data_IF_723518987606
#
_entry.id   IF_723518987606
#
_cell.length_a   1.000
_cell.length_b   1.000
_cell.length_c   1.000
_cell.angle_alpha   90.00
_cell.angle_beta   90.00
_cell.angle_gamma   90.00
#
_symmetry.space_group_name_H-M   'P 1'
#
loop_
_entity.id
_entity.type
_entity.pdbx_description
1 polymer ?
#
# COMPACT_ATOMS: atom_id res chain seq x y z
N UNK A 1 -8.25 -34.15 17.91
CA UNK A 1 -7.87 -33.09 17.25
C UNK A 1 -8.71 -33.50 15.84
N UNK A 2 -10.07 -31.76 16.12
CA UNK A 2 -10.49 -31.62 14.93
C UNK A 2 -9.35 -31.32 13.56
N UNK A 3 -9.65 -31.49 12.57
CA UNK A 3 -8.96 -31.16 11.29
C UNK A 3 -9.53 -29.91 10.94
N UNK A 4 -8.92 -28.37 11.42
CA UNK A 4 -10.33 -27.33 11.28
C UNK A 4 -10.01 -27.04 9.96
N UNK A 5 -11.19 -27.17 8.78
CA UNK A 5 -11.67 -27.08 7.70
C UNK A 5 -10.96 -25.03 7.88
N UNK A 6 -9.59 -25.90 7.53
CA UNK A 6 -8.99 -24.19 6.36
C UNK A 6 -9.57 -23.31 5.24
N UNK A 7 -11.02 -23.18 5.35
CA UNK A 7 -11.54 -22.36 4.39
C UNK A 7 -10.43 -22.06 3.30
N UNK A 8 -10.77 -22.60 2.06
CA UNK A 8 -9.83 -22.58 1.00
C UNK A 8 -10.17 -20.40 0.36
N UNK A 9 -10.76 -20.29 1.04
CA UNK A 9 -10.99 -18.52 0.60
C UNK A 9 -9.90 -17.75 1.66
N UNK A 10 -9.79 -18.02 2.27
CA UNK A 10 -8.62 -17.28 3.24
C UNK A 10 -6.97 -16.93 2.76
N UNK A 11 -6.61 -15.79 2.68
CA UNK A 11 -5.20 -15.38 2.73
C UNK A 11 -4.20 -16.27 3.09
N UNK A 12 -4.35 -16.63 4.26
CA UNK A 12 -3.75 -17.46 4.96
C UNK A 12 -3.71 -19.22 4.10
N UNK A 13 -4.83 -19.38 3.88
CA UNK A 13 -5.42 -20.64 3.53
C UNK A 13 -4.53 -21.15 2.02
N UNK A 14 -4.83 -19.60 1.15
CA UNK A 14 -4.08 -19.54 -0.25
C UNK A 14 -3.15 -19.94 -0.29
N UNK A 15 -2.51 -18.89 0.80
CA UNK A 15 -0.80 -18.62 0.67
C UNK A 15 -0.02 -20.25 1.21
N UNK A 16 -0.74 -21.45 1.72
CA UNK A 16 0.07 -22.21 2.42
C UNK A 16 -0.20 -23.22 1.36
N UNK A 17 -1.51 -23.08 0.80
CA UNK A 17 -1.73 -24.33 -0.62
C UNK A 17 -0.93 -23.65 -1.65
N UNK A 18 -0.68 -22.39 -1.91
CA UNK A 18 0.57 -22.36 -3.26
C UNK A 18 1.57 -22.71 -2.76
N UNK A 19 2.32 -22.71 -1.53
CA UNK A 19 3.42 -22.84 -1.33
C UNK A 19 3.76 -24.30 -1.09
N UNK A 20 2.97 -25.56 -0.52
CA UNK A 20 2.56 -26.26 -0.59
C UNK A 20 2.67 -26.96 -2.21
N UNK A 21 1.78 -26.44 -2.97
CA UNK A 21 2.07 -26.76 -4.39
C UNK A 21 3.76 -26.49 -4.87
N UNK A 22 4.27 -25.49 -5.01
CA UNK A 22 5.86 -24.87 -4.57
C UNK A 22 6.27 -25.96 -4.45
N UNK A 23 6.47 -26.28 -3.04
CA UNK A 23 7.13 -27.50 -2.56
C UNK A 23 7.70 -28.56 -3.21
N UNK A 24 6.38 -29.42 -3.66
CA UNK A 24 6.09 -30.18 -4.48
C UNK A 24 6.76 -30.39 -6.13
N UNK A 25 5.79 -28.95 -6.76
CA UNK A 25 6.51 -29.35 -8.36
C UNK A 25 7.89 -28.80 -8.89
N UNK A 26 8.70 -27.98 -7.66
CA UNK A 26 10.09 -27.10 -7.83
C UNK A 26 11.31 -27.56 -6.72
N UNK A 27 10.70 -28.09 -5.82
CA UNK A 27 11.43 -28.76 -5.20
C UNK A 27 11.70 -28.01 -3.35
N UNK A 28 11.72 -28.48 -2.76
CA UNK A 28 11.65 -27.53 -1.17
C UNK A 28 12.78 -26.48 -0.77
N UNK A 29 13.55 -25.98 -1.82
CA UNK A 29 14.26 -24.49 -2.01
C UNK A 29 13.75 -23.92 -2.54
N UNK A 30 12.44 -23.74 -3.39
CA UNK A 30 12.31 -22.94 -4.02
C UNK A 30 10.77 -22.62 -3.15
N UNK A 31 10.25 -23.19 -2.27
CA UNK A 31 9.16 -22.68 -1.23
C UNK A 31 9.42 -22.08 -0.36
N UNK A 32 8.81 -21.20 0.46
CA UNK A 32 8.81 -20.59 1.58
C UNK A 32 9.19 -21.44 2.55
N UNK A 33 9.59 -21.29 3.81
CA UNK A 33 9.63 -21.68 4.83
C UNK A 33 8.52 -21.29 6.07
N UNK A 34 8.15 -22.15 6.84
CA UNK A 34 7.56 -21.97 7.79
C UNK A 34 7.15 -19.97 8.72
N UNK A 35 8.82 -19.58 8.84
CA UNK A 35 8.90 -18.38 9.42
C UNK A 35 8.46 -17.30 8.16
N UNK A 36 9.19 -17.85 7.00
CA UNK A 36 8.53 -16.73 6.22
C UNK A 36 7.58 -16.61 5.90
N UNK A 37 6.72 -17.50 5.96
CA UNK A 37 5.38 -17.44 5.60
C UNK A 37 4.54 -16.76 7.16
N UNK A 38 5.27 -16.87 8.47
CA UNK A 38 4.80 -16.16 9.48
C UNK A 38 5.11 -14.43 9.52
N UNK A 39 6.64 -14.06 8.75
CA UNK A 39 6.91 -12.78 8.33
C UNK A 39 6.07 -12.14 7.74
N UNK A 40 5.52 -12.84 6.34
CA UNK A 40 4.33 -12.15 5.44
C UNK A 40 3.36 -12.30 5.92
N UNK A 41 2.75 -12.88 6.68
CA UNK A 41 1.23 -12.41 7.28
C UNK A 41 1.57 -11.09 8.25
N UNK A 42 2.78 -11.30 9.25
CA UNK A 42 2.66 -9.95 9.68
C UNK A 42 2.60 -8.57 8.67
N UNK A 43 3.36 -8.78 7.83
CA UNK A 43 3.34 -7.68 7.02
C UNK A 43 2.61 -7.37 6.47
N UNK A 44 1.55 -8.17 6.08
CA UNK A 44 0.13 -8.06 5.27
C UNK A 44 -0.95 -7.69 6.36
N UNK A 45 -0.66 -7.98 7.82
CA UNK A 45 -1.62 -7.34 8.92
C UNK A 45 -1.35 -6.09 9.25
N UNK A 46 0.54 -5.98 9.07
CA UNK A 46 0.50 -3.97 9.53
C UNK A 46 0.13 -3.02 8.68
N UNK A 47 0.75 -3.55 7.29
CA UNK A 47 0.22 -2.71 5.77
C UNK A 47 -1.12 -2.77 5.41
N UNK A 48 -1.80 -3.73 5.82
CA UNK A 48 -3.48 -3.08 5.80
C UNK A 48 -3.95 -2.46 7.11
N UNK A 49 -3.60 -2.96 8.35
CA UNK A 49 -4.35 -2.30 9.15
C UNK A 49 -3.87 -0.68 9.07
N UNK A 50 -2.70 -0.71 9.64
CA UNK A 50 -2.47 1.17 10.06
C UNK A 50 -2.93 2.04 8.89
N UNK A 51 -2.49 1.43 7.72
CA UNK A 51 -3.33 2.49 6.10
C UNK A 51 -4.84 2.68 6.13
N UNK A 52 -5.15 1.46 6.86
CA UNK A 52 -6.70 1.56 6.66
C UNK A 52 -7.23 2.30 7.25
N UNK A 53 -6.89 1.97 8.69
CA UNK A 53 -7.86 2.58 9.96
C UNK A 53 -7.12 4.48 9.36
N UNK A 54 -6.04 4.74 9.33
CA UNK A 54 -5.61 6.06 8.82
C UNK A 54 -6.97 6.63 8.17
N UNK A 55 -6.54 5.64 6.58
CA UNK A 55 -7.83 6.13 5.03
C UNK A 55 -9.29 6.40 5.92
N UNK A 56 -9.92 5.50 7.12
CA UNK A 56 -10.98 5.55 7.79
C UNK A 56 -11.32 7.46 8.28
N UNK A 57 -10.42 6.81 9.25
CA UNK A 57 -10.21 7.94 9.93
C UNK A 57 -10.43 9.57 9.47
N UNK A 58 -9.35 9.27 8.27
CA UNK A 58 -9.60 11.23 7.66
C UNK A 58 -11.01 11.24 6.38
N UNK A 59 -11.09 9.85 6.15
CA UNK A 59 -12.46 9.84 5.26
C UNK A 59 -13.57 10.47 6.12
N UNK A 60 -13.94 9.95 7.30
CA UNK A 60 -15.12 10.39 8.33
C UNK A 60 -14.49 11.69 8.98
N UNK A 61 -13.38 12.51 8.84
CA UNK A 61 -12.88 13.94 9.32
C UNK A 61 -13.26 14.80 8.24
N UNK A 62 -13.30 14.42 6.83
CA UNK A 62 -13.51 14.95 5.86
C UNK A 62 -14.52 15.25 5.34
N UNK A 63 -15.76 13.81 5.64
CA UNK A 63 -17.09 14.14 5.20
C UNK A 63 -17.49 14.92 6.50
N UNK A 64 -17.54 15.01 7.76
CA UNK A 64 -17.91 15.78 8.95
C UNK A 64 -17.70 17.69 8.65
N UNK A 65 -16.40 17.64 7.79
CA UNK A 65 -16.33 19.16 7.52
C UNK A 65 -16.86 19.52 6.25
N UNK A 66 -17.17 18.39 5.20
CA UNK A 66 -18.01 18.97 3.67
C UNK A 66 -19.78 18.29 3.76
N UNK A 67 -20.28 18.94 4.92
CA UNK A 67 -21.91 18.62 4.84
C UNK A 67 -22.50 17.80 3.36
N UNK A 68 -21.99 18.39 1.97
CA UNK A 68 -22.68 18.41 0.77
C UNK A 68 -22.33 17.06 0.46
N UNK A 69 -21.02 16.62 0.47
CA UNK A 69 -20.43 15.65 -0.13
C UNK A 69 -20.69 14.13 0.92
N UNK A 70 -21.03 14.20 2.49
CA UNK A 70 -21.47 13.29 2.99
C UNK A 70 -23.21 13.16 2.70
N UNK A 71 -23.97 14.35 2.42
CA UNK A 71 -25.21 13.98 1.83
C UNK A 71 -25.19 12.71 0.86
N UNK A 72 -23.99 13.53 -0.04
CA UNK A 72 -23.68 13.05 -1.74
C UNK A 72 -23.53 11.37 -1.15
N UNK A 73 -22.58 11.42 -0.34
CA UNK A 73 -22.20 9.70 -0.79
C UNK A 73 -23.30 9.02 0.14
N UNK A 74 -24.40 9.38 1.15
CA UNK A 74 -25.30 8.65 1.82
C UNK A 74 -26.30 8.52 0.24
N UNK A 75 -26.49 9.40 -0.28
CA UNK A 75 -27.52 9.33 -1.01
C UNK A 75 -26.90 7.75 -1.94
N UNK A 76 -25.77 8.29 -2.66
CA UNK A 76 -25.41 7.08 -3.74
C UNK A 76 -25.18 6.12 -2.88
N UNK A 77 -25.03 5.90 -1.28
CA UNK A 77 -25.53 4.48 -0.62
C UNK A 77 -26.61 3.82 -0.99
N UNK A 78 -27.55 4.64 -0.57
CA UNK A 78 -29.10 4.66 -0.63
C UNK A 78 -29.28 4.21 -2.05
N UNK A 79 -29.05 5.10 -3.06
CA UNK A 79 -29.53 4.32 -5.05
C UNK A 79 -28.67 3.04 -4.93
N UNK A 80 -27.26 3.00 -4.49
CA UNK A 80 -26.73 1.49 -4.83
C UNK A 80 -27.44 0.41 -4.33
N UNK A 81 -27.94 0.36 -3.05
CA UNK A 81 -27.98 -0.88 -1.98
C UNK A 81 -29.10 -0.81 -2.17
N UNK A 82 -29.99 0.34 -1.80
CA UNK A 82 -31.29 0.84 -1.23
C UNK A 82 -31.78 -0.32 -0.52
N UNK A 83 -32.78 -1.46 -0.56
CA UNK A 83 -32.53 -2.67 0.86
C UNK A 83 -31.80 -4.20 0.84
N UNK A 84 -31.04 -4.18 -0.10
CA UNK A 84 -30.14 -5.40 -0.65
C UNK A 84 -29.05 -5.33 -0.02
N UNK A 85 -28.76 -6.55 0.83
CA UNK A 85 -27.18 -6.40 1.50
C UNK A 85 -26.36 -5.83 0.64
N UNK A 86 -25.08 -5.35 0.80
CA UNK A 86 -23.35 -4.97 0.41
C UNK A 86 -23.22 -6.02 -0.38
N UNK A 87 -22.82 -5.52 -1.59
CA UNK A 87 -21.96 -6.73 -2.03
C UNK A 87 -20.84 -5.63 -3.09
N UNK A 88 -19.85 -6.84 -3.62
CA UNK A 88 -18.75 -6.17 -3.76
C UNK A 88 -19.09 -5.19 -5.12
N UNK A 89 -19.82 -5.63 -6.23
CA UNK A 89 -20.14 -4.92 -7.17
C UNK A 89 -20.71 -3.54 -6.96
N UNK A 90 -21.35 -3.58 -5.80
CA UNK A 90 -22.13 -2.22 -5.40
C UNK A 90 -21.17 -1.16 -5.06
N UNK A 91 -20.42 -1.63 -4.24
CA UNK A 91 -19.00 -1.12 -3.50
C UNK A 91 -17.89 0.02 -4.61
N UNK A 92 -17.72 -1.05 -5.97
CA UNK A 92 -17.47 -0.30 -6.66
C UNK A 92 -17.55 1.18 -7.09
N UNK A 93 -18.93 1.26 -7.15
CA UNK A 93 -20.05 2.81 -8.10
C UNK A 93 -20.30 3.96 -6.96
N UNK A 94 -19.54 3.37 -5.78
CA UNK A 94 -19.25 5.17 -5.04
C UNK A 94 -18.30 6.31 -5.48
N UNK A 95 -18.65 6.85 -6.68
CA UNK A 95 -17.83 7.66 -7.07
C UNK A 95 -17.19 9.13 -5.84
N UNK A 96 -18.46 9.14 -4.80
CA UNK A 96 -18.40 10.40 -3.93
C UNK A 96 -17.65 9.80 -2.97
N UNK A 97 -17.49 8.41 -2.45
CA UNK A 97 -16.38 8.02 -1.74
C UNK A 97 -14.96 7.80 -2.56
N UNK A 98 -14.66 7.31 -3.20
CA UNK A 98 -13.43 7.17 -3.93
C UNK A 98 -13.29 8.20 -4.26
N UNK A 99 -13.58 9.61 -4.30
CA UNK A 99 -13.13 10.75 -4.78
C UNK A 99 -12.15 11.31 -3.20
N UNK A 100 -12.87 10.81 -2.20
CA UNK A 100 -12.48 11.39 -0.97
C UNK A 100 -11.59 10.25 -0.22
N UNK A 101 -11.35 9.32 -0.74
CA UNK A 101 -10.15 8.34 -0.27
C UNK A 101 -8.78 9.42 -1.48
N UNK A 102 -9.24 9.29 -2.57
CA UNK A 102 -8.11 9.96 -3.33
C UNK A 102 -7.56 10.83 -3.07
N UNK A 103 -8.32 11.93 -2.14
CA UNK A 103 -7.43 13.31 -1.62
C UNK A 103 -6.18 13.24 -0.54
N UNK A 104 -6.38 11.52 -0.01
CA UNK A 104 -5.21 11.25 0.73
C UNK A 104 -4.66 10.22 0.85
N UNK A 105 -4.39 9.71 -0.31
CA UNK A 105 -3.74 8.04 -0.65
C UNK A 105 -2.49 9.01 -1.05
N UNK A 106 -2.57 10.49 -1.01
CA UNK A 106 -0.93 11.31 -1.34
C UNK A 106 -0.45 11.15 -0.35
N UNK A 107 -0.32 10.86 0.59
CA UNK A 107 0.74 10.56 1.94
C UNK A 107 1.87 9.70 1.76
N UNK A 108 1.93 8.37 0.90
CA UNK A 108 2.71 7.32 1.10
C UNK A 108 3.32 7.64 -0.18
N UNK A 109 4.74 8.30 0.21
CA UNK A 109 6.12 8.79 -0.77
C UNK A 109 6.70 6.99 -1.11
N UNK A 110 6.82 6.62 -2.70
CA UNK A 110 7.30 5.31 -3.01
C UNK A 110 8.93 5.87 -2.82
N UNK A 111 9.13 5.03 -2.10
CA UNK A 111 10.99 5.15 -2.35
C UNK A 111 11.18 4.13 -3.27
N UNK A 112 12.15 4.65 -4.14
CA UNK A 112 12.81 4.04 -5.28
C UNK A 112 14.32 3.80 -5.59
N UNK A 113 15.13 2.79 -5.37
CA UNK A 113 16.72 2.68 -5.70
C UNK A 113 17.07 2.65 -6.78
N UNK A 114 18.29 3.24 -7.45
CA UNK A 114 18.82 2.66 -8.22
C UNK A 114 19.82 1.81 -8.24
N UNK A 115 20.12 0.79 -8.76
CA UNK A 115 20.67 -0.51 -9.07
C UNK A 115 22.24 0.02 -10.08
N UNK A 116 21.70 0.51 -10.76
CA UNK A 116 23.37 1.38 -11.77
C UNK A 116 22.92 2.92 -12.27
N UNK A 117 23.72 3.16 -12.14
CA UNK A 117 23.91 5.02 -13.04
C UNK A 117 22.95 4.60 -14.06
N UNK A 118 21.60 5.90 -13.79
CA UNK A 118 21.01 5.97 -14.81
C UNK A 118 20.53 7.29 -15.47
N UNK A 119 20.51 7.94 -16.98
CA UNK A 119 20.25 9.19 -17.35
C UNK A 119 18.63 9.01 -17.03
N UNK A 120 17.81 9.72 -16.60
CA UNK A 120 16.44 9.81 -16.55
C UNK A 120 16.06 11.23 -17.52
N UNK A 121 15.81 11.33 -18.61
CA UNK A 121 15.95 12.36 -19.42
C UNK A 121 17.38 13.22 -19.23
N UNK A 122 16.80 14.66 -18.74
CA UNK A 122 17.97 15.46 -18.68
C UNK A 122 18.70 15.33 -17.23
N UNK A 123 17.89 14.28 -16.47
CA UNK A 123 18.73 13.90 -14.97
C UNK A 123 19.67 13.01 -15.35
N UNK A 124 20.25 12.90 -14.37
CA UNK A 124 21.54 11.82 -14.17
C UNK A 124 21.16 11.50 -12.61
N UNK A 125 20.93 10.13 -12.86
CA UNK A 125 20.58 9.15 -11.09
C UNK A 125 21.97 8.70 -11.13
N UNK A 126 23.02 8.63 -9.51
CA UNK A 126 24.22 8.09 -9.64
C UNK A 126 23.11 6.63 -8.92
N UNK A 127 24.32 5.39 -8.79
CA UNK A 127 23.77 4.55 -8.49
C UNK A 127 23.79 4.84 -6.59
N UNK A 128 22.41 3.75 -5.96
CA UNK A 128 22.14 3.59 -5.40
C UNK A 128 21.73 5.04 -4.36
N UNK A 129 20.73 5.79 -5.20
CA UNK A 129 19.85 7.31 -5.36
C UNK A 129 18.97 6.67 -4.61
N UNK A 130 18.33 7.15 -3.38
CA UNK A 130 17.22 6.88 -2.91
C UNK A 130 16.43 8.17 -3.34
N UNK A 131 15.08 8.35 -3.94
CA UNK A 131 14.77 9.89 -4.45
C UNK A 131 13.22 10.03 -2.32
N UNK A 132 13.79 11.02 -1.97
CA UNK A 132 12.75 11.92 -1.18
C UNK A 132 13.36 12.64 -0.34
N UNK A 133 14.23 13.21 -0.85
CA UNK A 133 14.48 14.67 -0.47
C UNK A 133 16.32 14.83 -0.35
N UNK A 134 16.78 14.35 -0.59
CA UNK A 134 18.50 13.89 -0.10
C UNK A 134 19.44 13.82 -1.71
N UNK A 135 20.60 14.81 -1.87
CA UNK A 135 20.93 15.12 -2.74
C UNK A 135 22.70 14.48 -2.28
N UNK A 136 22.80 13.54 -2.08
CA UNK A 136 24.31 12.65 -1.76
C UNK A 136 25.10 13.07 -2.55
N UNK A 137 26.49 14.08 -2.71
CA UNK A 137 27.12 14.49 -3.63
C UNK A 137 28.26 13.74 -2.68
N UNK A 138 28.92 12.56 -3.56
CA UNK A 138 30.29 11.95 -2.96
C UNK A 138 31.89 12.39 -3.73
N UNK A 139 32.31 13.43 -3.43
CA UNK A 139 33.64 13.85 -4.29
C UNK A 139 34.27 12.43 -3.82
N UNK A 140 35.83 12.02 -5.07
CA UNK A 140 36.89 11.36 -4.95
C UNK A 140 37.61 11.40 -3.36
N UNK A 141 37.78 12.39 -3.02
CA UNK A 141 38.54 12.74 -1.48
C UNK A 141 37.57 13.95 -0.87
N UNK A 142 37.42 13.29 0.47
CA UNK A 142 36.39 14.35 1.47
C UNK A 142 35.32 13.84 1.91
N UNK A 143 35.15 14.07 2.87
CA UNK A 143 33.38 13.66 3.33
C UNK A 143 32.16 13.27 2.76
N UNK A 144 31.58 12.66 2.54
CA UNK A 144 30.49 13.18 1.44
C UNK A 144 29.26 14.80 2.12
N UNK A 145 28.87 14.89 0.93
CA UNK A 145 28.27 16.51 1.27
C UNK A 145 26.66 15.59 0.86
N UNK A 146 26.05 16.19 2.45
CA UNK A 146 24.96 15.90 2.26
C UNK A 146 23.51 16.80 2.40
N UNK A 147 23.29 17.31 0.77
CA UNK A 147 22.19 18.65 0.75
C UNK A 147 20.95 18.01 0.94
N UNK A 148 20.20 19.08 1.98
CA UNK A 148 18.80 19.00 1.65
C UNK A 148 18.19 19.95 1.23
N UNK A 149 17.09 19.79 0.94
CA UNK A 149 16.09 21.20 0.35
C UNK A 149 15.41 21.73 1.80
N UNK A 150 16.36 22.84 1.72
CA UNK A 150 15.54 24.12 2.49
C UNK A 150 13.95 23.99 2.10
N UNK A 151 13.01 23.77 3.40
CA UNK A 151 11.78 24.19 2.95
C UNK A 151 11.68 25.51 3.56
N UNK A 152 11.15 26.66 2.73
CA UNK A 152 11.06 27.81 3.20
C UNK A 152 11.64 29.04 3.11
N UNK A 153 11.81 29.83 2.58
CA UNK A 153 11.72 31.14 2.13
C UNK A 153 10.54 32.12 1.06
N UNK A 154 9.73 32.16 1.16
CA UNK A 154 8.98 32.79 0.64
C UNK A 154 7.89 31.66 -0.25
#
# INVERSE_FOLDING_TARGET
>A
MEKGEVGYEELLGLLLESNHREIVESGHEKGMSIDKVISECKLFYLAGQETTAILIVRTLILLSKHYDWQAKAREEILQVFEDKEPNFDGLLRFKTVDRVLRLYLLGTGMYRKTYRAARLGAYYLPLDHAPSNLLTIRPQFGAPLILQKLSGVV
#
